data_IF_177834250750
#
_entry.id   IF_177834250750
#
_cell.length_a   1.000
_cell.length_b   1.000
_cell.length_c   1.000
_cell.angle_alpha   90.00
_cell.angle_beta   90.00
_cell.angle_gamma   90.00
#
_symmetry.space_group_name_H-M   'P 1'
#
loop_
_entity.id
_entity.type
_entity.pdbx_description
1 polymer ?
#
# COMPACT_ATOMS: atom_id res chain seq x y z
N UNK A 1 -0.88 16.49 -0.68
CA UNK A 1 -0.48 15.40 0.06
C UNK A 1 0.06 14.44 0.22
N UNK A 2 1.67 13.76 -0.40
CA UNK A 2 1.83 12.39 0.33
C UNK A 2 1.43 11.60 0.98
N UNK A 3 0.15 10.30 1.14
CA UNK A 3 -0.33 10.05 2.09
C UNK A 3 0.24 8.45 1.92
N UNK A 4 0.29 7.78 2.90
CA UNK A 4 0.83 6.45 2.97
C UNK A 4 0.41 5.66 3.16
N UNK A 5 -0.53 4.50 2.67
CA UNK A 5 -2.28 3.73 2.73
C UNK A 5 -1.93 4.06 4.00
N UNK A 6 -1.40 3.42 5.33
CA UNK A 6 -1.50 3.10 6.46
C UNK A 6 -1.30 4.69 7.38
N UNK A 7 -1.54 5.95 6.66
CA UNK A 7 -1.57 7.31 7.36
C UNK A 7 -2.83 7.21 7.70
N UNK A 8 -3.87 6.86 7.24
CA UNK A 8 -5.39 7.66 7.31
C UNK A 8 -5.76 8.06 6.97
N UNK A 9 -5.17 9.02 5.77
CA UNK A 9 -5.07 10.20 5.02
C UNK A 9 -5.91 9.78 3.98
N UNK A 10 -5.61 8.47 2.91
CA UNK A 10 -6.35 7.98 1.49
C UNK A 10 -7.48 7.80 1.38
N UNK A 11 -8.00 7.61 2.38
CA UNK A 11 -9.23 6.79 2.52
C UNK A 11 -10.30 7.61 3.35
N UNK A 12 -11.31 8.52 2.95
CA UNK A 12 -12.47 8.82 3.80
C UNK A 12 -12.97 9.97 3.66
N UNK A 13 -13.98 10.88 3.92
CA UNK A 13 -14.09 12.56 3.18
C UNK A 13 -13.13 13.32 2.99
N UNK A 14 -12.48 13.18 3.78
CA UNK A 14 -11.01 14.16 3.78
C UNK A 14 -10.59 14.01 2.08
N UNK A 15 -10.78 13.17 1.42
CA UNK A 15 -9.89 13.12 0.65
C UNK A 15 -10.86 14.30 -0.53
N UNK A 16 -11.76 14.28 -0.35
CA UNK A 16 -13.05 15.21 -1.03
C UNK A 16 -12.03 16.70 -1.32
N UNK A 17 -11.88 17.00 -0.01
CA UNK A 17 -11.41 18.63 0.24
C UNK A 17 -9.99 18.71 0.23
N UNK A 18 -9.26 17.68 0.69
CA UNK A 18 -7.90 17.60 0.76
C UNK A 18 -6.76 16.80 -0.61
N UNK A 19 -5.85 18.03 -0.98
CA UNK A 19 -5.47 17.78 -1.99
C UNK A 19 -3.91 16.09 -1.44
N UNK A 20 -5.28 15.32 -1.60
CA UNK A 20 -4.23 14.10 -1.49
C UNK A 20 -3.82 13.13 -2.55
N UNK A 21 -2.84 12.74 -2.38
CA UNK A 21 -2.24 12.75 -3.62
C UNK A 21 -1.69 10.44 -3.82
N UNK A 22 -2.24 9.68 -4.27
CA UNK A 22 -2.49 8.08 -4.52
C UNK A 22 -0.86 7.73 -4.73
N UNK A 23 -0.67 8.17 -6.30
CA UNK A 23 0.02 7.87 -7.20
C UNK A 23 1.92 8.27 -6.48
N UNK A 24 1.65 8.82 -5.30
CA UNK A 24 3.25 9.26 -4.90
C UNK A 24 4.42 8.53 -5.33
N UNK A 25 4.36 6.96 -5.07
CA UNK A 25 5.40 5.98 -5.49
C UNK A 25 5.53 6.10 -6.77
N UNK A 26 4.94 6.38 -8.13
CA UNK A 26 4.82 6.57 -9.21
C UNK A 26 5.58 7.83 -9.70
N UNK A 27 5.07 8.55 -8.84
CA UNK A 27 4.95 10.26 -9.68
C UNK A 27 6.42 10.77 -9.27
N UNK A 28 6.75 10.06 -8.06
CA UNK A 28 8.03 10.22 -7.32
C UNK A 28 9.62 9.31 -8.19
N UNK A 29 9.14 8.40 -9.28
CA UNK A 29 9.61 7.63 -9.59
C UNK A 29 10.18 8.40 -11.25
N UNK A 30 9.05 9.26 -12.09
CA UNK A 30 8.68 9.70 -13.19
C UNK A 30 10.01 10.75 -13.30
N UNK A 31 10.48 11.51 -14.30
CA UNK A 31 11.32 12.28 -15.01
C UNK A 31 10.37 13.27 -14.78
N UNK A 32 8.62 13.75 -14.19
CA UNK A 32 8.25 15.08 -14.31
C UNK A 32 8.58 15.46 -12.67
N UNK A 33 8.69 14.31 -11.85
CA UNK A 33 9.14 14.77 -10.89
C UNK A 33 10.08 15.56 -10.65
N UNK A 34 10.96 15.69 -11.27
CA UNK A 34 12.75 16.33 -11.39
C UNK A 34 12.13 18.06 -11.22
N UNK A 35 11.64 17.93 -12.21
CA UNK A 35 11.20 19.85 -12.60
C UNK A 35 9.84 20.44 -11.99
N UNK A 36 9.54 19.53 -10.92
CA UNK A 36 8.49 19.98 -9.94
C UNK A 36 8.94 19.90 -8.20
N UNK A 37 10.29 20.32 -8.07
CA UNK A 37 11.08 20.40 -7.15
C UNK A 37 10.17 21.07 -5.72
N UNK A 38 9.67 20.65 -4.39
CA UNK A 38 9.39 21.54 -3.90
C UNK A 38 10.84 22.11 -2.76
N UNK A 39 10.22 23.40 -2.36
CA UNK A 39 11.11 23.71 -1.75
C UNK A 39 11.48 23.58 0.19
N UNK A 40 9.87 23.01 0.10
CA UNK A 40 10.27 22.43 1.60
C UNK A 40 9.38 20.82 1.54
N UNK A 41 9.62 19.91 1.74
CA UNK A 41 8.88 18.98 2.53
C UNK A 41 9.07 18.85 3.94
N UNK A 42 7.38 18.56 4.52
CA UNK A 42 7.38 18.29 6.10
C UNK A 42 7.03 16.78 5.96
N UNK A 43 7.75 16.01 6.81
CA UNK A 43 7.80 14.51 6.58
C UNK A 43 7.01 14.27 8.14
N UNK A 44 5.71 13.71 8.41
CA UNK A 44 5.03 13.94 9.44
C UNK A 44 4.93 12.01 9.71
N UNK A 45 5.79 11.96 10.89
CA UNK A 45 6.09 10.76 11.36
C UNK A 45 7.11 9.68 10.85
N UNK A 46 7.05 8.30 10.48
CA UNK A 46 7.93 7.20 9.78
C UNK A 46 7.96 7.77 8.36
N UNK A 47 9.12 7.00 7.78
CA UNK A 47 9.12 7.75 6.68
C UNK A 47 8.08 6.58 5.54
N UNK A 48 7.73 7.18 4.72
CA UNK A 48 6.58 6.57 3.86
C UNK A 48 7.02 5.46 3.59
N UNK A 49 6.69 4.21 3.12
CA UNK A 49 6.65 2.56 2.77
C UNK A 49 7.59 2.72 0.95
N UNK A 50 6.82 4.19 0.52
CA UNK A 50 6.52 4.25 -1.06
C UNK A 50 8.60 4.48 -0.72
N UNK A 51 9.23 3.38 -1.85
CA UNK A 51 10.85 3.49 -2.49
C UNK A 51 10.94 4.63 -3.01
N UNK A 52 9.92 5.03 -4.32
CA UNK A 52 10.13 6.33 -4.85
C UNK A 52 9.88 7.67 -4.51
N UNK A 53 9.74 7.95 -3.07
CA UNK A 53 10.37 8.46 -2.38
C UNK A 53 11.44 8.45 -1.93
N UNK A 54 12.29 7.68 -1.37
CA UNK A 54 13.51 8.01 -0.79
C UNK A 54 14.40 8.11 -1.59
N UNK A 55 14.11 7.63 -3.17
CA UNK A 55 14.97 7.27 -4.54
C UNK A 55 14.77 9.11 -5.31
N UNK A 56 13.71 9.71 -5.05
CA UNK A 56 13.62 11.02 -5.31
C UNK A 56 14.44 11.85 -3.89
N UNK A 57 14.23 11.93 -2.68
CA UNK A 57 14.96 12.60 -2.23
C UNK A 57 16.77 12.36 -2.08
N UNK A 58 16.83 11.25 -2.54
CA UNK A 58 18.53 11.26 -3.20
C UNK A 58 18.93 12.02 -4.59
N UNK A 59 18.02 11.62 -5.38
CA UNK A 59 17.89 12.58 -6.71
C UNK A 59 18.09 13.58 -7.10
N UNK A 60 16.65 13.97 -6.04
CA UNK A 60 16.28 15.35 -6.35
C UNK A 60 16.29 16.57 -5.56
N UNK A 61 15.94 16.10 -3.97
CA UNK A 61 15.67 16.38 -3.18
C UNK A 61 15.06 17.47 -3.30
N UNK A 62 15.03 18.56 -1.82
CA UNK A 62 14.63 19.88 -1.12
C UNK A 62 15.23 20.41 -0.78
N UNK A 63 15.42 21.80 -0.44
CA UNK A 63 16.39 23.08 0.07
C UNK A 63 16.04 22.17 1.65
N UNK A 64 14.88 22.23 2.00
CA UNK A 64 14.34 22.03 3.48
C UNK A 64 13.42 21.01 3.41
N UNK A 65 13.88 19.62 4.14
CA UNK A 65 13.47 18.66 4.74
C UNK A 65 12.97 18.48 6.78
N UNK A 66 11.95 18.85 6.72
CA UNK A 66 11.70 18.99 8.20
C UNK A 66 11.02 17.57 8.87
N UNK A 67 11.40 17.01 9.55
CA UNK A 67 10.71 15.66 10.02
C UNK A 67 10.25 15.77 10.95
N UNK A 68 9.00 15.81 11.21
CA UNK A 68 8.45 15.62 12.52
C UNK A 68 8.11 14.17 13.42
N UNK A 69 8.66 14.03 14.32
CA UNK A 69 7.99 12.40 15.25
C UNK A 69 8.24 13.10 16.72
N UNK A 70 7.18 12.82 17.44
CA UNK A 70 7.29 12.55 19.33
C UNK A 70 7.33 11.67 19.89
N UNK A 71 7.99 10.47 18.83
CA UNK A 71 8.54 9.95 19.73
C UNK A 71 10.48 10.24 20.02
N UNK A 72 11.10 11.04 19.24
CA UNK A 72 12.54 11.12 19.23
C UNK A 72 13.23 10.50 18.33
N UNK A 73 12.43 9.80 17.39
CA UNK A 73 12.92 8.38 16.13
C UNK A 73 13.69 9.03 15.23
N UNK A 74 14.87 8.53 14.85
CA UNK A 74 15.09 9.55 13.52
C UNK A 74 15.28 8.58 12.06
N UNK A 75 13.74 9.45 11.77
CA UNK A 75 13.49 8.31 10.45
C UNK A 75 14.24 9.58 9.39
N UNK A 76 15.54 8.90 8.91
CA UNK A 76 15.89 9.84 7.78
C UNK A 76 17.07 9.02 7.67
N UNK A 77 16.82 7.80 6.48
CA UNK A 77 17.66 6.76 6.74
C UNK A 77 18.76 7.77 4.85
N UNK A 78 17.95 8.98 4.45
CA UNK A 78 18.72 9.27 3.26
C UNK A 78 19.66 10.00 3.96
N UNK A 79 19.58 10.82 5.11
CA UNK A 79 20.53 11.50 5.94
C UNK A 79 20.09 13.02 5.00
N UNK A 80 19.12 13.23 4.53
CA UNK A 80 18.24 14.06 3.97
C UNK A 80 17.85 15.37 5.16
N UNK A 81 17.47 15.11 6.26
CA UNK A 81 16.28 16.16 7.13
C UNK A 81 17.52 17.15 7.66
N UNK A 82 16.97 18.07 7.23
CA UNK A 82 17.87 19.93 7.71
C UNK A 82 17.17 20.15 9.53
N UNK A 83 15.64 19.78 9.27
CA UNK A 83 15.09 20.83 10.89
C UNK A 83 14.67 19.16 11.36
N UNK A 84 14.36 19.15 12.95
CA UNK A 84 13.83 17.95 13.49
C UNK A 84 12.39 18.87 14.17
N UNK A 85 11.52 18.55 14.65
CA UNK A 85 10.55 18.84 15.19
C UNK A 85 9.71 17.89 16.40
N UNK A 86 10.08 17.55 17.49
CA UNK A 86 9.62 16.51 18.20
C UNK A 86 8.43 17.42 18.57
N UNK A 87 7.32 16.88 18.21
CA UNK A 87 5.90 17.19 18.27
C UNK A 87 4.91 16.21 17.93
N UNK A 88 3.77 15.72 18.11
CA UNK A 88 2.73 14.82 17.57
C UNK A 88 2.36 15.77 16.72
N UNK A 89 2.22 14.85 15.35
CA UNK A 89 1.98 15.14 13.79
C UNK A 89 0.53 15.87 13.94
N UNK A 90 -0.63 15.57 14.60
CA UNK A 90 -1.61 16.33 14.46
C UNK A 90 -2.10 17.43 15.13
N UNK A 91 -1.32 17.53 16.07
CA UNK A 91 -1.06 18.86 16.99
C UNK A 91 -0.58 19.74 16.41
N UNK A 92 0.73 19.30 15.58
CA UNK A 92 1.63 20.47 14.78
C UNK A 92 0.55 20.95 13.63
N UNK A 93 0.09 20.10 12.84
CA UNK A 93 -0.83 20.48 11.81
C UNK A 93 -1.82 21.66 12.75
N UNK A 94 -2.68 21.04 13.54
CA UNK A 94 -3.49 22.17 14.10
C UNK A 94 -3.12 23.23 14.27
N UNK A 95 -2.08 23.86 15.07
CA UNK A 95 -1.18 24.85 15.11
C UNK A 95 -0.57 25.35 13.84
N UNK A 96 -0.32 24.82 13.18
CA UNK A 96 0.04 25.68 11.83
C UNK A 96 -1.31 26.02 11.27
N UNK A 97 -2.26 25.37 10.81
CA UNK A 97 -4.00 25.83 10.50
C UNK A 97 -4.64 27.04 11.81
N UNK A 98 -3.87 27.10 12.98
CA UNK A 98 -4.24 28.55 13.90
C UNK A 98 -3.24 29.50 13.19
N UNK A 99 -2.15 29.83 12.91
CA UNK A 99 -0.87 30.72 12.94
C UNK A 99 -1.33 30.80 11.38
N UNK A 100 -0.86 29.84 10.64
CA UNK A 100 -1.14 30.04 9.32
C UNK A 100 -1.78 31.22 8.96
N UNK A 101 -1.93 32.28 7.51
CA UNK A 101 -2.95 32.89 7.46
C UNK A 101 -3.67 32.11 5.83
N UNK A 102 -5.15 33.07 6.08
CA UNK A 102 -5.97 31.68 5.51
C UNK A 102 -5.02 31.29 4.06
N UNK A 103 -5.36 30.45 3.42
CA UNK A 103 -4.48 29.96 2.33
C UNK A 103 -5.79 30.15 1.41
N UNK A 104 -5.35 31.02 0.74
CA UNK A 104 -6.74 31.52 -0.13
C UNK A 104 -6.52 30.70 -1.33
N UNK A 105 -7.53 29.68 -1.61
CA UNK A 105 -7.80 28.21 -2.92
C UNK A 105 -6.17 27.82 -3.40
N UNK A 106 -6.41 26.44 -3.77
CA UNK A 106 -5.30 25.64 -4.35
C UNK A 106 -4.72 26.44 -5.26
N UNK A 107 -3.66 26.75 -5.14
CA UNK A 107 -2.37 27.31 -6.45
C UNK A 107 -2.32 26.81 -7.54
N UNK A 108 -1.72 27.56 -8.51
CA UNK A 108 -0.76 26.15 -9.91
C UNK A 108 -0.13 25.35 -9.06
N UNK A 109 0.46 25.57 -8.05
CA UNK A 109 0.99 23.79 -7.57
C UNK A 109 0.48 22.98 -7.20
N UNK A 110 -0.51 23.23 -6.49
CA UNK A 110 -1.20 21.97 -6.07
C UNK A 110 -2.11 21.16 -7.06
N UNK A 111 -2.62 22.42 -8.37
CA UNK A 111 -3.34 22.15 -9.34
C UNK A 111 -2.38 21.09 -10.33
N UNK A 112 -1.01 21.77 -10.25
CA UNK A 112 -0.20 21.05 -11.26
C UNK A 112 -0.05 19.05 -10.78
N UNK A 113 0.12 19.03 -9.28
CA UNK A 113 0.47 17.84 -8.54
C UNK A 113 -0.68 17.06 -8.56
N UNK A 114 -1.83 17.81 -7.95
CA UNK A 114 -3.23 17.02 -8.97
C UNK A 114 -3.47 16.29 -9.63
N UNK A 115 -3.03 17.02 -10.96
CA UNK A 115 -3.63 17.01 -12.09
C UNK A 115 -2.37 15.34 -13.19
N UNK A 116 -1.28 16.12 -12.03
CA UNK A 116 -0.23 15.01 -12.51
C UNK A 116 -0.92 13.88 -11.81
N UNK A 117 -1.43 13.56 -10.80
CA UNK A 117 -1.98 12.00 -9.78
C UNK A 117 -2.78 11.21 -10.51
N UNK A 118 -3.73 12.71 -11.38
CA UNK A 118 -4.63 11.92 -11.99
C UNK A 118 -4.45 11.19 -13.04
N UNK A 119 -3.74 11.99 -14.08
CA UNK A 119 -3.08 11.14 -14.71
C UNK A 119 -2.50 10.09 -14.61
N UNK A 120 -1.27 9.97 -13.73
CA UNK A 120 -0.87 8.75 -12.97
C UNK A 120 -2.02 7.94 -12.36
N UNK A 121 -2.71 7.86 -11.40
CA UNK A 121 -3.61 6.84 -11.25
C UNK A 121 -4.67 6.50 -12.18
N UNK A 122 -5.11 7.03 -13.07
CA UNK A 122 -5.92 6.53 -14.27
C UNK A 122 -5.00 5.22 -14.77
N UNK A 123 -3.72 5.57 -14.96
CA UNK A 123 -2.99 4.72 -16.10
C UNK A 123 -2.59 3.71 -15.09
N UNK A 124 -2.58 3.43 -13.70
CA UNK A 124 -2.00 2.48 -13.01
C UNK A 124 -3.88 1.36 -13.02
N UNK A 125 -4.47 2.33 -12.55
CA UNK A 125 -6.08 1.33 -12.61
C UNK A 125 -6.30 0.52 -13.86
N UNK A 126 -5.63 1.45 -14.91
CA UNK A 126 -6.00 0.63 -16.66
C UNK A 126 -5.20 -0.47 -15.96
N UNK A 127 -3.55 -0.65 -15.77
CA UNK A 127 -3.02 -2.17 -15.49
C UNK A 127 -3.17 -2.79 -14.75
N UNK A 128 -3.98 -2.43 -13.64
CA UNK A 128 -4.45 -3.65 -12.71
C UNK A 128 -5.72 -3.81 -12.74
N UNK A 129 -6.83 -3.27 -13.92
CA UNK A 129 -7.99 -3.65 -14.11
C UNK A 129 -8.19 -4.58 -15.69
N UNK A 130 -7.02 -4.58 -16.74
CA UNK A 130 -6.59 -5.19 -18.30
C UNK A 130 -5.89 -5.84 -18.28
N UNK A 131 -4.77 -5.75 -16.84
CA UNK A 131 -3.69 -6.57 -16.64
C UNK A 131 -3.79 -7.98 -16.62
N UNK A 132 -2.65 -8.51 -16.11
CA UNK A 132 -3.15 -9.74 -15.89
C UNK A 132 -3.88 -10.35 -14.54
N UNK A 133 -4.19 -11.21 -13.96
CA UNK A 133 -4.59 -11.42 -12.75
C UNK A 133 -3.84 -11.59 -11.64
N UNK A 134 -3.65 -10.53 -11.26
CA UNK A 134 -1.98 -10.83 -10.39
C UNK A 134 -2.36 -9.70 -8.95
N UNK A 135 -1.38 -9.54 -8.47
CA UNK A 135 -1.33 -8.77 -7.11
C UNK A 135 -1.86 -7.52 -7.51
N UNK A 136 -1.77 -6.63 -8.45
CA UNK A 136 -2.66 -5.20 -8.45
C UNK A 136 -4.36 -5.45 -8.81
N UNK A 137 -4.42 -6.57 -9.53
CA UNK A 137 -5.82 -6.77 -9.59
C UNK A 137 -6.42 -7.31 -7.93
N UNK A 138 -5.79 -7.61 -7.34
CA UNK A 138 -6.15 -8.02 -5.94
C UNK A 138 -6.38 -6.92 -5.36
N UNK A 139 -5.41 -5.18 -5.11
CA UNK A 139 -5.67 -4.34 -4.60
C UNK A 139 -7.11 -3.66 -5.26
N UNK A 140 -7.40 -3.54 -6.88
CA UNK A 140 -8.38 -2.92 -7.67
C UNK A 140 -9.78 -4.12 -7.36
N UNK A 141 -9.82 -5.13 -6.96
CA UNK A 141 -10.89 -5.93 -6.03
C UNK A 141 -11.10 -5.48 -4.91
N UNK A 142 -10.29 -5.41 -4.02
CA UNK A 142 -10.30 -4.91 -2.74
C UNK A 142 -10.95 -3.30 -2.27
N UNK A 143 -10.49 -2.16 -3.41
CA UNK A 143 -10.69 -1.21 -3.52
C UNK A 143 -12.30 -1.38 -3.61
N UNK A 144 -12.79 -1.76 -4.90
CA UNK A 144 -14.08 -1.60 -5.19
C UNK A 144 -14.99 -2.37 -4.61
N UNK A 145 -14.90 -3.56 -3.70
CA UNK A 145 -15.68 -4.40 -3.05
C UNK A 145 -15.86 -4.28 -1.17
N UNK A 146 -14.57 -3.43 -1.03
CA UNK A 146 -14.89 -3.47 0.50
C UNK A 146 -15.84 -2.11 1.20
N UNK A 147 -16.73 -2.89 1.77
CA UNK A 147 -17.84 -1.53 2.26
C UNK A 147 -16.98 -0.47 3.10
N UNK A 148 -17.82 0.46 3.53
CA UNK A 148 -17.32 1.56 4.02
C UNK A 148 -17.22 1.55 5.40
N UNK A 149 -16.44 1.75 5.96
CA UNK A 149 -15.98 1.83 7.27
C UNK A 149 -15.14 0.36 7.95
N UNK A 150 -15.29 -0.91 6.50
CA UNK A 150 -14.10 -2.22 6.94
C UNK A 150 -12.44 -1.84 7.25
N UNK A 151 -12.50 -2.44 8.30
CA UNK A 151 -10.71 -2.59 8.71
C UNK A 151 -9.82 -3.72 7.45
N UNK A 152 -9.22 -3.26 6.86
CA UNK A 152 -7.92 -3.94 5.94
C UNK A 152 -6.75 -3.68 6.70
N UNK A 153 -6.40 -4.49 7.57
CA UNK A 153 -5.03 -5.22 7.76
C UNK A 153 -4.28 -6.20 6.76
N UNK A 154 -2.98 -4.96 6.88
CA UNK A 154 -1.71 -5.35 5.26
C UNK A 154 -0.78 -5.70 6.18
N UNK A 155 -0.21 -6.65 5.53
CA UNK A 155 1.03 -7.32 5.73
C UNK A 155 2.20 -6.06 5.12
N UNK A 156 3.43 -6.53 5.99
CA UNK A 156 4.26 -5.57 4.85
C UNK A 156 4.90 -7.01 4.07
N UNK A 157 6.11 -6.52 3.22
CA UNK A 157 6.73 -7.02 1.87
C UNK A 157 5.72 -6.42 0.42
N UNK A 158 5.04 -7.01 -0.03
CA UNK A 158 4.63 -6.39 -1.03
C UNK A 158 3.36 -6.48 -1.12
N UNK A 159 1.99 -6.81 0.13
CA UNK A 159 1.04 -6.43 0.17
C UNK A 159 0.88 -4.88 0.55
N UNK A 160 1.91 -3.70 1.35
CA UNK A 160 1.50 -2.90 1.46
C UNK A 160 1.96 -1.71 0.35
N UNK A 161 3.14 -2.84 0.06
CA UNK A 161 3.29 -2.04 -1.64
C UNK A 161 2.65 -1.76 -2.57
N UNK A 162 1.96 -2.93 -2.92
CA UNK A 162 0.47 -3.45 -3.92
C UNK A 162 -0.12 -2.17 -3.70
N UNK A 163 -1.05 -1.87 -2.25
CA UNK A 163 -1.40 -0.87 -1.81
C UNK A 163 -1.27 0.90 -2.10
N UNK A 164 0.02 0.59 -1.95
CA UNK A 164 0.91 1.39 -2.16
C UNK A 164 0.80 2.48 -3.59
N UNK A 165 1.06 1.75 -4.33
CA UNK A 165 0.76 1.81 -6.13
C UNK A 165 -0.34 1.86 -6.12
N UNK A 166 -1.40 1.47 -5.99
CA UNK A 166 -2.43 0.54 -7.27
C UNK A 166 -3.79 1.32 -6.15
N UNK A 167 -3.63 1.29 -5.10
CA UNK A 167 -5.03 2.12 -4.16
C UNK A 167 -5.23 3.29 -4.88
N UNK A 168 -6.20 3.73 -5.60
CA UNK A 168 -6.30 5.41 -5.41
C UNK A 168 -7.17 6.01 -3.86
N UNK A 169 -6.97 7.22 -4.01
CA UNK A 169 -7.91 7.83 -3.18
C UNK A 169 -9.29 7.56 -2.90
N UNK A 170 -9.94 7.70 -1.90
CA UNK A 170 -11.81 7.41 -2.20
C UNK A 170 -12.33 8.13 -1.07
N UNK A 171 -13.65 8.59 -0.77
CA UNK A 171 -14.22 9.54 0.26
C UNK A 171 -15.12 8.81 0.69
N UNK A 172 -14.93 7.00 0.58
CA UNK A 172 -15.30 5.91 0.94
C UNK A 172 -14.19 5.16 2.15
N UNK A 173 -14.66 5.36 3.42
CA UNK A 173 -13.92 5.27 4.74
C UNK A 173 -13.49 3.73 4.43
N UNK A 174 -12.23 4.08 4.98
CA UNK A 174 -11.53 2.08 4.99
C UNK A 174 -10.21 2.51 6.59
N UNK A 175 -10.21 2.26 7.54
CA UNK A 175 -9.51 1.81 8.51
C UNK A 175 -8.29 1.17 8.06
N UNK A 176 -7.26 1.40 7.67
CA UNK A 176 -5.86 0.85 6.95
C UNK A 176 -4.89 0.31 8.25
N UNK A 177 -4.75 -0.77 8.89
CA UNK A 177 -3.77 -1.24 9.39
C UNK A 177 -2.80 -1.88 9.14
N UNK A 178 -1.33 -1.60 9.55
CA UNK A 178 0.09 -2.40 9.27
C UNK A 178 0.64 -2.52 10.08
N UNK A 179 1.16 -3.99 10.72
CA UNK A 179 2.58 -3.74 11.77
C UNK A 179 3.90 -3.74 11.03
N UNK A 180 4.09 -2.27 11.42
CA UNK A 180 5.31 -1.50 11.02
C UNK A 180 6.22 -1.58 12.11
N UNK A 181 7.34 -2.08 12.01
CA UNK A 181 8.66 -2.29 13.26
C UNK A 181 9.74 -3.06 12.74
N UNK A 182 9.75 -4.25 13.05
CA UNK A 182 11.61 -4.60 13.04
C UNK A 182 11.15 -6.04 12.46
N UNK A 183 9.52 -5.98 12.57
CA UNK A 183 9.51 -7.33 11.45
C UNK A 183 8.10 -7.32 11.12
N UNK A 184 8.20 -7.09 9.80
CA UNK A 184 6.28 -6.63 9.70
C UNK A 184 5.39 -7.86 9.00
N UNK A 185 5.70 -9.11 9.11
CA UNK A 185 5.06 -10.08 8.66
C UNK A 185 4.91 -11.13 9.70
N UNK A 186 5.31 -11.08 10.55
CA UNK A 186 5.04 -11.88 12.20
C UNK A 186 3.86 -10.95 12.75
N UNK A 187 3.16 -11.91 13.09
CA UNK A 187 1.52 -11.99 13.60
C UNK A 187 0.89 -11.17 13.14
N UNK A 188 0.79 -11.37 11.98
CA UNK A 188 -0.20 -10.69 11.30
C UNK A 188 -2.18 -11.21 11.10
N UNK A 189 -1.82 -12.93 11.25
CA UNK A 189 -3.22 -12.87 11.24
C UNK A 189 -3.99 -13.07 13.03
N UNK A 190 -2.98 -12.78 14.08
CA UNK A 190 -3.16 -12.67 15.44
C UNK A 190 -3.72 -11.14 15.15
N UNK A 191 -2.57 -10.27 14.93
CA UNK A 191 -3.56 -8.35 14.61
C UNK A 191 -4.78 -8.67 14.06
N UNK A 192 -5.00 -9.21 12.84
CA UNK A 192 -6.75 -9.40 12.59
C UNK A 192 -7.41 -9.88 13.55
N UNK A 193 -7.20 -10.88 13.57
CA UNK A 193 -7.83 -11.48 15.00
C UNK A 193 -7.96 -10.13 16.00
N UNK A 194 -7.23 -9.39 16.15
CA UNK A 194 -7.29 -8.40 17.51
C UNK A 194 -8.22 -7.32 16.74
N UNK A 195 -7.77 -6.78 15.81
CA UNK A 195 -8.60 -5.85 15.41
C UNK A 195 -10.41 -6.60 15.13
N UNK A 196 -10.36 -7.52 14.12
CA UNK A 196 -11.60 -8.09 14.47
C UNK A 196 -12.37 -8.25 16.13
N UNK A 197 -11.90 -8.78 16.81
CA UNK A 197 -12.30 -8.75 18.16
C UNK A 197 -12.62 -7.45 18.97
N UNK A 198 -12.00 -6.01 18.50
CA UNK A 198 -12.17 -4.82 18.73
C UNK A 198 -13.18 -4.18 17.76
N UNK A 199 -13.70 -4.81 17.08
CA UNK A 199 -14.45 -3.87 15.68
C UNK A 199 -15.69 -4.35 15.84
N UNK A 200 -16.75 -3.86 15.27
CA UNK A 200 -18.49 -3.91 14.85
C UNK A 200 -18.15 -4.44 13.17
N UNK A 201 -17.23 -3.09 12.60
CA UNK A 201 -17.00 -3.43 11.54
C UNK A 201 -16.31 -4.46 10.67
N UNK A 202 -16.31 -5.76 9.61
CA UNK A 202 -15.71 -6.50 8.96
C UNK A 202 -14.35 -6.05 8.87
N UNK A 203 -13.86 -7.06 8.78
CA UNK A 203 -12.57 -7.02 9.13
C UNK A 203 -11.46 -8.01 7.96
N UNK A 204 -10.41 -7.83 6.99
CA UNK A 204 -9.81 -8.19 5.83
C UNK A 204 -8.65 -8.03 6.41
N UNK A 205 -8.14 -9.64 6.32
CA UNK A 205 -6.43 -9.62 6.27
C UNK A 205 -5.93 -9.24 5.17
N UNK A 206 -5.27 -8.68 4.30
CA UNK A 206 -4.67 -8.74 2.96
C UNK A 206 -3.06 -9.08 3.20
N UNK A 207 -2.64 -10.10 2.82
CA UNK A 207 -1.35 -10.52 3.12
C UNK A 207 -0.73 -11.92 2.21
N UNK A 208 0.56 -11.84 2.08
CA UNK A 208 1.27 -12.73 1.84
C UNK A 208 1.59 -14.14 1.82
N UNK A 209 1.40 -15.24 1.15
CA UNK A 209 2.09 -16.49 1.73
C UNK A 209 2.79 -16.81 3.11
N UNK A 210 4.34 -16.44 2.73
CA UNK A 210 5.24 -16.21 4.24
C UNK A 210 4.55 -15.42 5.74
N UNK A 211 3.55 -14.75 5.38
CA UNK A 211 3.47 -13.85 6.23
C UNK A 211 2.09 -14.83 7.00
N UNK A 212 1.81 -15.27 6.33
CA UNK A 212 0.58 -16.19 6.39
C UNK A 212 1.03 -17.57 7.83
N UNK A 213 1.99 -17.83 6.85
CA UNK A 213 3.01 -18.63 7.65
C UNK A 213 3.60 -18.47 8.90
N UNK A 214 4.27 -17.50 9.14
CA UNK A 214 4.83 -16.73 10.22
C UNK A 214 3.64 -17.20 11.19
N UNK A 215 2.55 -16.87 11.06
CA UNK A 215 1.29 -16.43 12.48
C UNK A 215 0.28 -17.45 11.92
N UNK A 216 0.84 -18.57 11.26
CA UNK A 216 -0.59 -19.61 11.15
C UNK A 216 -1.48 -20.35 11.81
N UNK A 217 -0.29 -20.43 12.86
CA UNK A 217 -1.30 -20.27 14.57
C UNK A 217 -2.42 -19.65 15.09
N UNK A 218 -2.11 -18.38 15.11
CA UNK A 218 -2.99 -17.14 15.20
C UNK A 218 -4.39 -17.80 14.28
N UNK A 219 -4.48 -18.38 13.58
CA UNK A 219 -6.15 -18.55 13.00
C UNK A 219 -7.23 -19.54 13.62
N UNK A 220 -6.45 -20.39 14.68
CA UNK A 220 -7.00 -21.27 15.39
C UNK A 220 -7.67 -20.55 16.45
N UNK A 221 -7.23 -19.36 16.89
CA UNK A 221 -7.91 -18.88 17.63
C UNK A 221 -9.54 -18.41 16.74
N UNK A 222 -9.94 -18.44 15.66
CA UNK A 222 -10.81 -17.65 15.07
C UNK A 222 -12.10 -18.67 15.27
N UNK A 223 -12.17 -19.85 15.53
CA UNK A 223 -13.18 -20.67 16.07
C UNK A 223 -13.45 -20.59 17.23
N UNK A 224 -12.40 -20.65 18.25
CA UNK A 224 -12.62 -20.53 19.30
C UNK A 224 -13.41 -19.41 20.25
N UNK A 225 -12.82 -18.05 19.60
CA UNK A 225 -12.97 -16.74 20.02
C UNK A 225 -14.35 -16.05 19.04
N UNK A 226 -15.07 -17.19 18.28
CA UNK A 226 -16.04 -16.72 17.38
C UNK A 226 -15.93 -15.65 16.72
N UNK A 227 -15.01 -15.67 16.04
CA UNK A 227 -14.20 -14.06 15.33
C UNK A 227 -14.82 -14.32 14.05
N UNK A 228 -14.80 -13.08 13.43
CA UNK A 228 -15.25 -13.37 11.79
C UNK A 228 -13.76 -12.81 10.69
N UNK A 229 -13.45 -13.40 10.17
CA UNK A 229 -12.02 -12.45 9.52
C UNK A 229 -12.13 -13.13 7.84
N UNK A 230 -11.88 -12.41 7.07
CA UNK A 230 -11.42 -12.64 5.55
C UNK A 230 -10.08 -12.64 5.47
N UNK A 231 -9.55 -13.41 5.09
CA UNK A 231 -8.21 -13.74 4.42
C UNK A 231 -7.91 -13.34 3.16
N UNK A 232 -7.97 -12.36 2.69
CA UNK A 232 -6.95 -12.61 0.97
C UNK A 232 -5.36 -12.63 0.97
N UNK A 233 -5.44 -13.99 0.73
CA UNK A 233 -3.37 -14.34 0.49
C UNK A 233 -3.15 -14.40 -0.66
N UNK A 234 -2.21 -13.68 -1.05
CA UNK A 234 -1.55 -13.86 -2.14
C UNK A 234 -0.06 -14.93 -1.88
N UNK A 235 -0.54 -16.06 -2.88
CA UNK A 235 0.41 -16.90 -2.95
C UNK A 235 1.26 -17.06 -4.17
N UNK A 236 2.87 -16.63 -3.61
CA UNK A 236 4.08 -16.36 -5.13
C UNK A 236 4.66 -17.69 -4.71
N UNK A 237 4.75 -18.51 -3.83
CA UNK A 237 5.71 -19.78 -3.40
C UNK A 237 6.92 -18.77 -2.83
N UNK A 238 6.74 -17.20 -1.73
CA UNK A 238 8.18 -17.62 -1.47
C UNK A 238 8.17 -15.98 -1.05
N UNK A 239 9.65 -15.48 -0.80
CA UNK A 239 9.82 -14.07 -0.63
C UNK A 239 10.01 -13.32 -2.15
N UNK A 240 8.50 -12.72 -2.49
CA UNK A 240 8.47 -11.96 -3.63
C UNK A 240 9.73 -10.74 -3.95
N UNK A 241 9.35 -10.42 -2.61
CA UNK A 241 9.70 -8.75 -2.74
C UNK A 241 11.65 -8.79 -2.89
N UNK A 242 11.99 -9.82 -2.62
CA UNK A 242 13.35 -9.64 -3.33
C UNK A 242 13.67 -9.62 -4.59
N UNK A 243 12.45 -9.94 -5.69
CA UNK A 243 12.61 -10.42 -7.18
C UNK A 243 12.68 -8.74 -7.20
N UNK A 244 12.29 -7.54 -6.08
CA UNK A 244 12.40 -6.36 -6.38
C UNK A 244 14.07 -5.44 -6.64
N UNK A 245 14.84 -6.80 -6.20
CA UNK A 245 16.69 -6.20 -5.81
C UNK A 245 17.47 -6.42 -7.03
N UNK A 246 18.39 -5.74 -6.79
CA UNK A 246 19.64 -5.77 -7.78
C UNK A 246 19.96 -7.35 -7.79
N UNK A 247 20.10 -7.80 -6.54
CA UNK A 247 20.61 -9.02 -6.40
C UNK A 247 19.85 -10.42 -7.26
N UNK A 248 18.62 -10.18 -7.85
CA UNK A 248 17.63 -11.10 -8.66
C UNK A 248 18.39 -11.18 -9.75
N UNK A 249 18.88 -10.47 -10.25
CA UNK A 249 19.54 -9.97 -12.10
C UNK A 249 21.17 -10.32 -11.86
N UNK A 250 21.41 -10.60 -10.60
CA UNK A 250 23.01 -11.26 -10.60
C UNK A 250 22.77 -13.10 -10.49
N UNK A 251 23.52 -13.29 -12.23
CA UNK A 251 23.49 -14.48 -12.66
C UNK A 251 24.81 -15.19 -11.87
N UNK A 252 25.64 -15.10 -10.71
CA UNK A 252 26.38 -15.72 -9.91
C UNK A 252 25.62 -16.21 -8.21
N UNK A 253 24.47 -15.48 -8.12
CA UNK A 253 23.57 -16.22 -7.14
C UNK A 253 22.26 -16.44 -7.35
N UNK A 254 22.34 -17.80 -6.93
CA UNK A 254 21.23 -18.70 -6.66
C UNK A 254 19.95 -17.84 -5.60
N UNK A 255 19.40 -16.67 -6.42
CA UNK A 255 18.23 -16.05 -6.02
C UNK A 255 17.08 -16.60 -5.92
N UNK A 256 16.53 -17.68 -6.48
CA UNK A 256 15.81 -18.52 -6.22
C UNK A 256 15.59 -19.43 -4.93
N UNK A 257 16.51 -19.98 -4.61
CA UNK A 257 16.75 -20.77 -3.49
C UNK A 257 17.29 -20.06 -1.96
N UNK A 258 17.94 -18.71 -2.30
CA UNK A 258 18.74 -17.98 -1.03
C UNK A 258 17.51 -16.99 -0.77
N UNK A 259 16.99 -16.06 -1.76
CA UNK A 259 16.13 -15.01 -1.31
C UNK A 259 15.31 -14.99 -1.47
N UNK A 260 14.40 -15.98 -2.92
CA UNK A 260 13.00 -16.11 -3.05
C UNK A 260 12.26 -17.42 -1.86
N UNK A 261 13.03 -18.38 -1.77
CA UNK A 261 13.37 -19.67 -0.64
C UNK A 261 11.81 -19.95 -0.69
N UNK A 262 11.11 -20.67 -2.08
CA UNK A 262 9.93 -21.70 -2.19
C UNK A 262 9.67 -22.68 -1.68
N UNK A 263 8.49 -22.44 -0.98
CA UNK A 263 8.11 -22.83 0.37
C UNK A 263 7.42 -24.75 -0.64
N UNK A 264 6.77 -24.73 -1.54
CA UNK A 264 6.09 -25.28 -2.09
C UNK A 264 5.03 -26.48 -1.71
N UNK A 265 4.36 -25.65 -0.60
CA UNK A 265 2.94 -26.21 0.34
C UNK A 265 1.86 -25.63 -0.15
N UNK A 266 1.01 -26.68 -0.40
CA UNK A 266 -0.68 -26.52 -0.62
C UNK A 266 -0.99 -25.72 0.83
N UNK A 267 -1.73 -24.20 0.79
CA UNK A 267 -2.26 -23.58 1.53
C UNK A 267 -3.39 -23.50 1.98
N UNK A 268 -4.03 -24.15 0.71
CA UNK A 268 -5.69 -24.87 0.42
C UNK A 268 -6.24 -25.53 2.39
N UNK A 269 -5.60 -26.31 2.76
CA UNK A 269 -6.07 -26.68 3.61
C UNK A 269 -5.93 -25.78 5.18
N UNK A 270 -5.29 -25.20 4.84
CA UNK A 270 -5.46 -23.76 6.25
C UNK A 270 -6.62 -23.70 6.33
N UNK A 271 -7.33 -23.54 5.50
CA UNK A 271 -8.67 -23.05 5.99
C UNK A 271 -9.38 -23.69 6.53
N UNK A 272 -9.68 -25.10 5.78
CA UNK A 272 -10.57 -26.34 6.88
C UNK A 272 -9.28 -26.47 8.40
N UNK A 273 -8.16 -26.53 8.85
CA UNK A 273 -7.45 -26.76 9.99
C UNK A 273 -7.90 -25.50 10.55
N UNK A 274 -8.27 -24.45 10.52
CA UNK A 274 -9.01 -23.19 11.10
C UNK A 274 -10.68 -23.18 11.31
N UNK A 275 -10.93 -24.25 10.70
CA UNK A 275 -12.11 -24.51 10.54
C UNK A 275 -13.08 -23.36 9.67
N UNK A 276 -12.36 -22.63 9.15
CA UNK A 276 -12.95 -22.10 7.95
C UNK A 276 -13.36 -22.39 6.69
N UNK A 277 -13.43 -21.40 5.81
CA UNK A 277 -13.98 -22.00 3.98
C UNK A 277 -12.80 -21.19 3.12
N UNK A 278 -12.84 -22.35 1.77
CA UNK A 278 -11.62 -22.23 1.04
C UNK A 278 -12.37 -21.30 0.17
N UNK A 279 -11.66 -20.30 -0.65
CA UNK A 279 -12.08 -19.81 -1.90
C UNK A 279 -11.13 -19.61 -2.63
N UNK A 280 -11.43 -20.05 -3.93
CA UNK A 280 -9.90 -19.65 -5.14
C UNK A 280 -10.46 -18.92 -6.26
N UNK A 281 -10.60 -17.97 -6.26
CA UNK A 281 -11.10 -17.04 -7.59
C UNK A 281 -10.09 -17.00 -8.55
N UNK A 282 -10.44 -17.22 -10.08
CA UNK A 282 -9.30 -17.22 -11.04
C UNK A 282 -9.12 -16.26 -11.90
N UNK A 283 -9.93 -14.97 -11.08
CA UNK A 283 -9.73 -13.78 -12.13
C UNK A 283 -10.25 -12.88 -11.34
N UNK A 284 -10.24 -11.11 -11.89
CA UNK A 284 -10.69 -10.28 -11.29
C UNK A 284 -12.14 -10.45 -10.65
N UNK A 285 -13.19 -10.70 -11.89
CA UNK A 285 -14.80 -10.60 -11.56
C UNK A 285 -14.87 -11.42 -10.31
N UNK A 286 -14.13 -12.66 -10.72
CA UNK A 286 -14.59 -13.92 -10.03
C UNK A 286 -14.25 -13.54 -8.61
N UNK A 287 -13.04 -12.78 -8.28
CA UNK A 287 -12.57 -12.48 -6.98
C UNK A 287 -13.19 -10.95 -6.76
N UNK A 288 -13.97 -10.49 -7.07
CA UNK A 288 -14.92 -9.37 -6.51
C UNK A 288 -16.33 -10.16 -5.89
N UNK A 289 -17.06 -11.14 -6.87
CA UNK A 289 -17.80 -11.94 -6.28
C UNK A 289 -17.43 -12.56 -5.86
N UNK A 290 -16.53 -13.48 -5.30
CA UNK A 290 -16.12 -13.56 -3.86
C UNK A 290 -16.10 -12.95 -2.57
N UNK A 291 -15.19 -11.62 -3.02
CA UNK A 291 -15.37 -10.66 -1.65
C UNK A 291 -16.61 -10.20 -1.13
N UNK A 292 -17.32 -9.85 -2.43
CA UNK A 292 -18.73 -9.36 -2.26
C UNK A 292 -19.52 -10.06 -1.32
N UNK A 293 -19.11 -11.48 -1.26
CA UNK A 293 -19.87 -12.86 -0.48
C UNK A 293 -19.53 -12.84 0.60
N UNK A 294 -18.42 -12.84 1.24
CA UNK A 294 -17.59 -13.08 2.14
C UNK A 294 -17.16 -12.33 3.26
N UNK A 295 -16.65 -11.06 2.89
CA UNK A 295 -16.53 -9.72 3.56
C UNK A 295 -17.67 -9.46 3.92
N UNK A 296 -17.81 -9.52 5.38
CA UNK A 296 -18.75 -9.58 6.85
C UNK A 296 -19.64 -10.73 6.98
N UNK A 297 -19.11 -12.01 6.22
CA UNK A 297 -19.61 -12.67 6.54
C UNK A 297 -19.92 -13.72 7.85
N UNK A 298 -19.88 -14.54 8.74
CA UNK A 298 -19.88 -15.18 9.81
C UNK A 298 -18.87 -16.22 9.20
N UNK A 299 -17.18 -16.05 10.53
CA UNK A 299 -16.44 -17.08 10.33
C UNK A 299 -15.15 -16.87 9.68
N UNK A 300 -14.22 -17.91 8.99
CA UNK A 300 -13.05 -17.34 8.78
C UNK A 300 -13.04 -17.79 7.18
N UNK A 301 -12.88 -16.91 6.11
CA UNK A 301 -12.90 -16.91 4.82
C UNK A 301 -11.74 -16.99 4.44
N UNK A 302 -10.61 -17.95 3.49
CA UNK A 302 -9.55 -17.67 3.03
C UNK A 302 -9.73 -17.60 1.61
N UNK A 303 -9.50 -16.92 1.39
CA UNK A 303 -9.57 -16.29 -0.65
C UNK A 303 -8.22 -16.37 -0.66
N UNK A 304 -7.83 -17.57 -1.67
CA UNK A 304 -6.48 -17.86 -1.85
C UNK A 304 -6.11 -17.68 -3.08
N UNK A 305 -5.30 -16.78 -3.86
CA UNK A 305 -4.58 -16.45 -4.97
C UNK A 305 -3.73 -16.40 -5.27
N UNK A 306 -3.37 -17.74 -6.27
CA UNK A 306 -1.77 -18.00 -6.49
C UNK A 306 -1.29 -17.28 -7.50
N UNK A 307 0.03 -16.24 -7.74
CA UNK A 307 0.29 -15.93 -8.60
C UNK A 307 1.74 -16.24 -9.04
N UNK A 308 2.62 -15.67 -9.97
CA UNK A 308 3.63 -15.81 -10.49
C UNK A 308 4.61 -14.13 -9.64
N UNK A 309 5.43 -14.56 -8.54
CA UNK A 309 6.40 -13.54 -8.20
C UNK A 309 6.88 -12.90 -9.54
N UNK A 310 7.41 -13.04 -10.47
CA UNK A 310 7.63 -12.32 -11.60
C UNK A 310 6.96 -11.46 -12.32
N UNK A 311 6.06 -11.59 -12.33
CA UNK A 311 4.54 -11.10 -13.11
C UNK A 311 4.66 -9.74 -12.50
N UNK A 312 4.53 -9.74 -11.23
CA UNK A 312 4.33 -8.70 -10.38
C UNK A 312 5.16 -7.54 -10.45
N UNK A 313 6.92 -8.33 -10.43
CA UNK A 313 7.70 -7.25 -10.48
C UNK A 313 7.70 -6.61 -11.84
N UNK A 314 7.25 -7.41 -13.37
CA UNK A 314 6.67 -6.50 -14.42
C UNK A 314 6.03 -5.54 -14.14
N UNK A 315 5.09 -5.83 -13.56
CA UNK A 315 3.30 -5.01 -13.42
C UNK A 315 3.90 -3.65 -12.99
N UNK A 316 4.82 -3.78 -11.87
CA UNK A 316 4.95 -2.47 -11.45
C UNK A 316 6.22 -1.66 -12.00
N UNK A 317 7.30 -2.31 -12.77
CA UNK A 317 8.38 -1.73 -13.63
C UNK A 317 7.52 -0.90 -14.90
N UNK A 318 6.57 -1.49 -15.41
CA UNK A 318 5.42 -1.23 -16.19
C UNK A 318 4.66 -0.13 -15.90
N UNK A 319 4.21 -0.23 -14.82
CA UNK A 319 3.29 1.21 -14.14
C UNK A 319 3.74 2.24 -14.16
N UNK A 320 4.88 2.36 -13.32
CA UNK A 320 6.29 3.41 -13.43
C UNK A 320 6.42 3.89 -14.99
N UNK A 321 6.89 3.17 -15.68
CA UNK A 321 7.03 3.67 -16.83
C UNK A 321 5.80 4.08 -17.79
N UNK A 322 4.77 3.66 -17.46
CA UNK A 322 3.19 4.07 -17.98
C UNK A 322 3.22 5.29 -17.82
N UNK A 323 3.31 5.73 -16.67
CA UNK A 323 3.25 7.29 -15.97
C UNK A 323 4.19 7.67 -16.65
N UNK A 324 5.38 7.51 -16.38
CA UNK A 324 6.15 8.36 -16.54
C UNK A 324 6.26 8.70 -18.47
N UNK A 325 5.97 7.92 -19.13
CA UNK A 325 5.42 8.05 -20.65
C UNK A 325 3.80 8.93 -21.02
N UNK A 326 3.02 9.01 -20.01
CA UNK A 326 1.87 9.54 -19.67
C UNK A 326 2.02 11.12 -19.41
N UNK A 327 2.43 11.20 -18.09
CA UNK A 327 2.85 12.70 -17.71
C UNK A 327 3.87 13.48 -18.85
N UNK A 328 4.81 12.87 -19.80
CA UNK A 328 5.16 13.48 -20.73
C UNK A 328 4.50 13.76 -21.96
N UNK A 329 3.57 13.27 -22.37
CA UNK A 329 2.40 13.01 -23.61
C UNK A 329 1.79 14.56 -22.90
N UNK A 330 0.96 14.38 -21.73
CA UNK A 330 0.31 15.67 -20.81
C UNK A 330 0.96 17.09 -21.38
N UNK A 331 2.00 17.07 -20.66
CA UNK A 331 2.90 18.37 -20.65
C UNK A 331 2.93 18.45 -22.41
N UNK A 332 3.34 17.98 -23.15
CA UNK A 332 3.15 18.14 -24.36
C UNK A 332 1.85 18.84 -25.17
N UNK A 333 1.19 18.50 -24.71
CA UNK A 333 -0.05 18.94 -25.41
C UNK A 333 -0.69 20.16 -25.01
N UNK A 334 -0.31 20.84 -23.49
CA UNK A 334 -0.34 21.98 -23.01
C UNK A 334 0.44 23.36 -23.45
N UNK A 335 1.24 23.28 -23.97
CA UNK A 335 2.36 23.49 -24.61
C UNK A 335 2.15 24.26 -25.88
N UNK A 336 1.31 23.71 -26.65
CA UNK A 336 0.82 24.41 -28.09
C UNK A 336 -0.24 25.43 -28.03
#
# INVERSE_FOLDING_TARGET
VLADPASGLRRGPQTADAPVLASGDHLLRSTWANDHRPDLVVQMGAMPTSKGYRLWLDRVGTDRLVAVDHLGRFPDPAHRVTDRVAAEPGRLAALLVEHLPEVQQTGPWTSTWTGADSVAMSTVAAIATDGPFDEPAVVAALHRTLPAGANLVVASSMPIRDLDAFLPTDERPLRILANRGANGIDGMASTALGVAAGSVEPTVLFTGDLALLHDLGGLLATRRLGLDLTVVLVDNDGGGIFSFLPIAENGHVDHHRLFHTPHGLDLGPVAALAGGRLHEPTGLADLESVLGSVVGNPGLHLVHIVVDATTNVGLHREAAAAVDRALSRALSDDGG
#
